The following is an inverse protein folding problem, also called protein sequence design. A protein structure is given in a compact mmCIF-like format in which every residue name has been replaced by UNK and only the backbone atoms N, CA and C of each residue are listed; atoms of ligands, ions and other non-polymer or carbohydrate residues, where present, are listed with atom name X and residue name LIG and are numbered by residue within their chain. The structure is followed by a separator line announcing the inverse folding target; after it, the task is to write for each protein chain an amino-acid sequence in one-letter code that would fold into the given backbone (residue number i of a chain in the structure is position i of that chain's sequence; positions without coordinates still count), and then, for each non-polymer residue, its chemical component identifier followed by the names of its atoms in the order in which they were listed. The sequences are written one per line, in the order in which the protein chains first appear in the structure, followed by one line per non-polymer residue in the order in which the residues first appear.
data_IF_262454007354
#
_entry.id   IF_262454007354
#
_cell.length_a   1.000
_cell.length_b   1.000
_cell.length_c   1.000
_cell.angle_alpha   90.00
_cell.angle_beta   90.00
_cell.angle_gamma   90.00
#
_symmetry.space_group_name_H-M   'P 1'
#
loop_
_entity.id
_entity.type
_entity.pdbx_description
1 polymer ?
#
# COMPACT_ATOMS: atom_id res chain seq x y z
N UNK A 1 -4.60 22.93 42.81
CA UNK A 1 -3.32 21.98 41.67
C UNK A 1 -3.84 22.28 40.36
N UNK A 2 -2.90 22.90 39.67
CA UNK A 2 -3.17 23.04 38.41
C UNK A 2 -2.25 21.85 37.44
N UNK A 3 -2.90 21.00 37.09
CA UNK A 3 -2.90 19.81 36.43
C UNK A 3 -1.97 20.05 35.14
N UNK A 4 -1.03 20.21 35.50
CA UNK A 4 -0.30 20.67 33.91
C UNK A 4 -0.35 19.40 32.91
N UNK A 5 -0.81 19.89 31.76
CA UNK A 5 -1.17 18.18 30.61
C UNK A 5 -0.27 18.08 30.26
N UNK A 6 0.20 16.92 30.07
CA UNK A 6 1.26 16.48 29.44
C UNK A 6 1.68 16.60 28.31
N UNK A 7 2.17 17.63 27.63
CA UNK A 7 2.63 18.53 25.90
C UNK A 7 3.82 17.36 25.68
N UNK A 8 2.93 16.23 24.71
CA UNK A 8 3.45 15.54 23.93
C UNK A 8 4.09 16.66 22.63
N UNK A 9 4.74 17.09 22.76
CA UNK A 9 5.43 17.54 21.81
C UNK A 9 6.72 17.33 21.33
N UNK A 10 6.63 16.86 20.56
CA UNK A 10 7.84 16.36 19.48
C UNK A 10 8.97 17.52 19.63
N UNK A 11 10.46 17.18 19.89
CA UNK A 11 10.94 18.08 19.70
C UNK A 11 11.00 18.27 17.94
N UNK A 12 11.35 19.74 17.90
CA UNK A 12 10.96 19.92 16.58
C UNK A 12 12.47 20.30 15.87
N UNK A 13 12.90 19.71 15.17
CA UNK A 13 13.95 20.26 14.39
C UNK A 13 14.09 21.44 14.10
N UNK A 14 14.69 22.66 14.41
CA UNK A 14 14.51 23.95 13.25
C UNK A 14 14.89 23.39 11.69
N UNK A 15 13.92 24.45 11.05
CA UNK A 15 14.41 24.67 9.76
C UNK A 15 15.35 25.37 9.38
N UNK A 16 16.37 24.99 7.82
CA UNK A 16 17.77 25.29 7.52
C UNK A 16 17.43 26.63 6.84
N UNK A 17 15.85 26.83 6.16
CA UNK A 17 15.61 27.84 5.38
C UNK A 17 14.60 29.00 5.41
N UNK A 18 13.78 28.99 6.90
CA UNK A 18 13.13 29.46 6.99
C UNK A 18 12.79 29.53 8.59
N UNK A 19 13.25 30.87 8.94
CA UNK A 19 13.18 31.01 10.82
C UNK A 19 11.63 31.84 11.11
N UNK A 20 10.83 31.37 11.54
CA UNK A 20 9.42 31.47 11.76
C UNK A 20 8.78 30.95 12.72
N UNK A 21 7.60 30.72 12.95
CA UNK A 21 6.32 29.94 13.75
C UNK A 21 7.07 28.47 13.57
N UNK A 22 7.13 27.88 14.60
CA UNK A 22 7.45 26.64 14.64
C UNK A 22 6.38 25.63 14.35
N UNK A 23 5.27 26.27 13.97
CA UNK A 23 3.88 25.43 13.70
C UNK A 23 4.00 25.41 11.98
N UNK A 24 4.79 26.48 11.37
CA UNK A 24 4.53 26.28 10.02
C UNK A 24 6.22 25.54 9.00
N UNK A 25 7.15 25.93 9.66
CA UNK A 25 8.29 25.78 9.62
C UNK A 25 8.93 24.49 10.58
N UNK A 26 9.96 23.48 9.82
CA UNK A 26 10.30 22.44 10.76
C UNK A 26 11.15 21.75 9.31
N UNK A 27 12.29 21.65 9.60
CA UNK A 27 13.17 20.18 8.95
C UNK A 27 12.28 19.07 7.86
N UNK A 28 11.72 19.12 8.93
CA UNK A 28 10.98 17.85 7.62
C UNK A 28 9.95 18.42 6.71
N UNK A 29 9.77 19.88 6.94
CA UNK A 29 8.63 20.39 5.63
C UNK A 29 10.09 20.94 4.57
N UNK A 30 11.09 20.74 4.96
CA UNK A 30 12.19 21.68 4.20
C UNK A 30 12.49 20.95 2.68
N UNK A 31 12.84 21.53 1.62
CA UNK A 31 13.39 21.08 0.77
C UNK A 31 14.43 19.68 0.63
N UNK A 32 14.57 18.62 0.37
CA UNK A 32 15.62 17.71 0.61
C UNK A 32 17.52 18.34 -0.27
N UNK A 33 18.08 18.34 0.74
CA UNK A 33 19.50 19.06 0.13
C UNK A 33 19.87 17.84 -1.10
N UNK A 34 20.83 18.00 -1.70
CA UNK A 34 21.47 17.18 -2.80
C UNK A 34 21.77 15.54 -2.29
N UNK A 35 22.63 16.49 -1.09
CA UNK A 35 23.45 14.69 -0.89
C UNK A 35 22.61 14.01 0.13
N UNK A 36 20.95 14.23 0.36
CA UNK A 36 19.78 13.27 0.65
C UNK A 36 19.21 12.93 -0.36
N UNK A 37 19.09 13.22 -1.62
CA UNK A 37 18.65 12.73 -2.50
C UNK A 37 19.09 11.21 -3.21
N UNK A 38 18.54 10.33 -2.19
CA UNK A 38 18.83 8.78 -2.42
C UNK A 38 18.26 8.39 -3.29
N UNK A 39 17.01 8.79 -3.73
CA UNK A 39 16.09 8.37 -4.99
C UNK A 39 16.34 8.87 -6.10
N UNK A 40 17.08 7.75 -7.28
CA UNK A 40 16.92 8.02 -8.20
C UNK A 40 15.70 7.29 -9.08
N UNK A 41 16.05 7.23 -10.58
CA UNK A 41 14.98 6.59 -11.56
C UNK A 41 14.82 5.25 -11.39
N UNK A 42 15.63 4.92 -11.08
CA UNK A 42 15.91 3.10 -10.64
C UNK A 42 15.00 2.60 -9.41
N UNK A 43 15.27 3.85 -8.72
CA UNK A 43 14.44 3.57 -7.55
C UNK A 43 13.09 3.50 -7.41
N UNK A 44 12.57 4.35 -8.70
CA UNK A 44 11.73 5.32 -8.87
C UNK A 44 10.41 4.09 -9.62
N UNK A 45 11.10 3.49 -10.41
CA UNK A 45 10.67 2.20 -11.54
C UNK A 45 10.45 1.01 -10.30
N UNK A 46 11.61 0.76 -9.22
CA UNK A 46 10.79 -0.57 -8.26
C UNK A 46 10.50 -0.14 -7.68
N UNK A 47 9.81 0.47 -7.31
CA UNK A 47 9.32 1.27 -6.15
C UNK A 47 7.83 1.10 -7.14
N UNK A 48 7.37 2.03 -8.67
CA UNK A 48 6.34 0.97 -8.83
C UNK A 48 5.88 -0.09 -9.49
N UNK A 49 6.91 -0.73 -9.74
CA UNK A 49 6.61 -2.52 -9.70
C UNK A 49 6.53 -2.59 -8.57
N UNK A 50 7.43 -2.57 -7.62
CA UNK A 50 6.67 -3.40 -6.26
C UNK A 50 5.42 -2.51 -5.47
N UNK A 51 4.74 -1.62 -6.37
CA UNK A 51 3.39 -1.15 -5.77
C UNK A 51 2.12 -2.00 -6.60
N UNK A 52 2.45 -1.52 -8.40
CA UNK A 52 1.59 -2.48 -9.00
C UNK A 52 1.32 -3.93 -8.37
N UNK A 53 1.99 -5.04 -8.19
CA UNK A 53 2.56 -6.29 -7.85
C UNK A 53 1.96 -6.23 -6.64
N UNK A 54 0.81 -6.21 -6.29
CA UNK A 54 -0.18 -6.43 -4.60
C UNK A 54 -1.25 -6.86 -5.26
N UNK A 55 -1.53 -7.34 -3.88
CA UNK A 55 -2.65 -8.67 -3.45
C UNK A 55 -3.91 -7.68 -4.19
N UNK A 56 -4.45 -6.35 -3.22
CA UNK A 56 -5.62 -5.67 -3.77
C UNK A 56 -5.81 -5.35 -5.40
N UNK A 57 -4.53 -5.42 -5.98
CA UNK A 57 -4.77 -4.84 -7.26
C UNK A 57 -5.21 -6.08 -8.31
N UNK A 58 -4.66 -7.55 -7.15
CA UNK A 58 -5.61 -8.72 -8.12
C UNK A 58 -6.86 -8.83 -7.74
N UNK A 59 -7.15 -8.35 -6.41
CA UNK A 59 -8.81 -8.84 -6.56
C UNK A 59 -9.83 -7.93 -7.63
N UNK A 60 -8.96 -6.75 -7.87
CA UNK A 60 -9.15 -5.83 -8.92
C UNK A 60 -10.06 -6.59 -9.79
N UNK A 61 -9.11 -7.12 -10.88
CA UNK A 61 -9.30 -7.79 -11.60
C UNK A 61 -10.49 -9.22 -11.44
N UNK A 62 -10.37 -10.30 -10.15
CA UNK A 62 -11.47 -10.94 -9.52
C UNK A 62 -13.08 -10.40 -9.43
N UNK A 63 -12.84 -9.41 -9.15
CA UNK A 63 -13.96 -8.35 -9.01
C UNK A 63 -14.97 -8.06 -10.29
N UNK A 64 -14.08 -7.75 -11.30
CA UNK A 64 -14.84 -7.17 -12.08
C UNK A 64 -15.50 -8.65 -13.28
N UNK A 65 -14.51 -9.70 -12.56
CA UNK A 65 -15.23 -10.91 -13.83
C UNK A 65 -16.18 -11.46 -12.72
N UNK A 66 -16.24 -11.68 -11.39
CA UNK A 66 -17.56 -11.79 -10.30
C UNK A 66 -19.19 -11.05 -11.16
N UNK A 67 -18.71 -9.75 -11.47
CA UNK A 67 -20.05 -8.92 -11.82
C UNK A 67 -20.42 -9.83 -13.44
N UNK A 68 -19.65 -10.60 -13.85
CA UNK A 68 -20.56 -11.09 -14.81
C UNK A 68 -19.75 -10.68 -15.99
N UNK A 69 -18.45 -10.11 -16.41
CA UNK A 69 -17.65 -9.51 -17.15
C UNK A 69 -16.18 -10.75 -18.20
N UNK A 70 -16.28 -11.18 -18.89
CA UNK A 70 -15.37 -11.65 -19.35
C UNK A 70 -14.06 -11.49 -19.25
N UNK A 71 -13.17 -12.52 -18.81
CA UNK A 71 -11.51 -11.88 -18.64
C UNK A 71 -10.88 -11.33 -20.20
N UNK A 72 -11.57 -11.24 -21.13
CA UNK A 72 -10.77 -10.25 -22.19
C UNK A 72 -11.42 -8.68 -21.56
N UNK A 73 -12.73 -8.98 -21.47
CA UNK A 73 -13.28 -7.64 -21.25
C UNK A 73 -12.86 -6.63 -19.84
N UNK A 74 -12.58 -7.51 -18.66
CA UNK A 74 -11.93 -7.21 -17.05
C UNK A 74 -9.82 -7.17 -18.03
N UNK A 75 -9.38 -7.21 -18.84
CA UNK A 75 -7.84 -7.62 -19.42
C UNK A 75 -7.87 -5.96 -19.78
N UNK A 76 -9.16 -5.57 -20.55
CA UNK A 76 -9.04 -4.17 -21.24
C UNK A 76 -9.41 -3.40 -20.52
N UNK A 77 -10.42 -3.21 -19.77
CA UNK A 77 -11.09 -2.64 -18.96
C UNK A 77 -9.65 -2.00 -17.55
N UNK A 78 -8.97 -2.87 -17.23
CA UNK A 78 -7.97 -2.61 -16.35
C UNK A 78 -6.22 -1.61 -16.97
N UNK A 79 -6.43 -2.39 -17.95
CA UNK A 79 -5.12 -1.84 -19.24
C UNK A 79 -5.55 -0.37 -19.22
N UNK A 80 -6.73 -0.35 -19.58
CA UNK A 80 -7.32 1.49 -20.07
C UNK A 80 -7.33 1.79 -18.63
N UNK A 81 -7.73 1.72 -17.77
CA UNK A 81 -8.01 2.31 -16.40
C UNK A 81 -6.43 2.93 -16.21
N UNK A 82 -5.45 1.98 -15.66
CA UNK A 82 -4.32 2.27 -15.69
C UNK A 82 -3.58 3.08 -16.08
N UNK A 83 -3.80 2.89 -17.69
CA UNK A 83 -3.22 3.62 -18.72
C UNK A 83 -3.34 5.53 -18.36
N UNK A 84 -4.94 5.38 -18.10
CA UNK A 84 -5.34 7.22 -17.68
C UNK A 84 -4.81 7.39 -16.50
N UNK A 85 -4.73 6.66 -15.71
CA UNK A 85 -4.51 7.12 -13.77
C UNK A 85 -2.69 7.31 -14.35
N UNK A 86 -2.24 6.61 -14.85
CA UNK A 86 -0.82 7.07 -15.42
C UNK A 86 0.04 8.35 -15.40
N UNK A 87 -1.40 8.83 -16.30
CA UNK A 87 -0.87 10.63 -16.71
C UNK A 87 -1.12 11.00 -15.72
N UNK A 88 -2.12 11.32 -14.81
CA UNK A 88 -2.45 12.01 -13.56
C UNK A 88 -1.61 11.38 -12.32
N UNK A 89 -1.09 10.44 -12.34
CA UNK A 89 -0.17 10.20 -11.09
C UNK A 89 1.43 10.82 -11.74
N UNK A 90 1.74 10.85 -13.24
CA UNK A 90 3.33 11.34 -13.58
C UNK A 90 3.13 13.07 -13.24
N UNK A 91 1.78 13.83 -13.42
CA UNK A 91 1.72 14.89 -13.49
C UNK A 91 1.56 15.66 -11.79
N UNK A 92 0.90 14.77 -11.29
CA UNK A 92 1.03 15.02 -9.82
C UNK A 92 2.58 15.16 -9.43
N UNK A 93 3.56 13.77 -9.82
CA UNK A 93 4.71 13.59 -9.61
C UNK A 93 5.59 14.76 -9.33
N UNK A 94 5.44 15.47 -11.15
CA UNK A 94 6.27 16.43 -11.19
C UNK A 94 6.69 17.36 -10.35
N UNK A 95 5.79 18.05 -9.78
CA UNK A 95 5.58 18.82 -8.57
C UNK A 95 7.03 18.57 -7.48
N UNK A 96 6.53 17.35 -6.91
CA UNK A 96 7.39 16.56 -5.93
C UNK A 96 8.64 16.44 -6.21
N UNK A 97 8.78 16.08 -8.20
CA UNK A 97 10.59 15.38 -8.32
C UNK A 97 11.40 16.80 -9.12
N UNK A 98 10.11 17.83 -9.06
CA UNK A 98 11.22 19.13 -9.86
C UNK A 98 11.49 20.02 -8.20
N UNK A 99 10.95 20.28 -7.56
CA UNK A 99 10.99 21.19 -6.17
C UNK A 99 11.08 20.42 -5.02
N UNK A 100 11.12 18.98 -5.13
CA UNK A 100 11.50 17.93 -3.73
C UNK A 100 11.32 18.59 -2.37
N UNK A 101 9.69 18.99 -2.91
CA UNK A 101 9.17 19.55 -1.32
C UNK A 101 8.14 18.39 -0.95
N UNK A 102 7.67 18.40 0.22
CA UNK A 102 6.69 17.24 0.38
C UNK A 102 5.30 17.74 0.25
N UNK A 103 4.28 16.59 0.33
CA UNK A 103 2.78 17.32 0.11
C UNK A 103 2.20 18.18 0.39
N UNK A 104 2.49 18.28 1.94
CA UNK A 104 1.64 19.32 3.04
C UNK A 104 2.23 20.88 2.59
N UNK A 105 2.94 20.80 1.68
CA UNK A 105 3.69 22.17 1.50
C UNK A 105 3.26 22.62 0.06
N UNK A 106 3.05 21.55 -1.18
CA UNK A 106 2.47 21.53 -2.26
C UNK A 106 0.98 22.43 -2.06
N UNK A 107 1.07 21.70 -1.06
CA UNK A 107 -0.92 22.00 -0.63
C UNK A 107 -1.55 23.31 0.13
N UNK A 108 -0.38 24.09 0.49
CA UNK A 108 -0.50 25.33 0.78
C UNK A 108 -0.74 26.33 -0.38
N UNK A 109 0.48 25.92 -1.62
CA UNK A 109 0.19 26.48 -2.62
C UNK A 109 -0.85 27.03 -3.21
N UNK A 110 -2.23 26.17 -3.16
CA UNK A 110 -3.29 26.14 -4.04
C UNK A 110 -4.22 26.67 -2.50
N UNK A 111 -4.53 25.53 -1.32
CA UNK A 111 -5.30 26.19 -0.66
C UNK A 111 -4.99 26.96 0.52
N UNK A 112 -3.91 27.62 0.77
CA UNK A 112 -3.57 28.50 1.50
C UNK A 112 -3.13 27.44 2.76
N UNK A 113 -2.56 28.17 3.86
CA UNK A 113 -2.06 27.92 5.12
C UNK A 113 -3.02 26.77 6.23
N UNK A 114 -4.18 27.51 5.89
CA UNK A 114 -5.01 26.81 7.04
C UNK A 114 -6.12 25.63 5.93
N UNK A 115 -6.40 26.76 4.78
CA UNK A 115 -7.04 25.26 3.54
C UNK A 115 -6.25 23.97 3.35
N UNK A 116 -4.55 24.15 3.59
CA UNK A 116 -4.26 23.04 3.44
C UNK A 116 -4.38 21.67 4.47
N UNK A 117 -5.36 21.64 5.62
CA UNK A 117 -5.63 20.66 6.39
C UNK A 117 -6.50 19.76 5.47
N UNK A 118 -7.90 20.75 4.98
CA UNK A 118 -8.79 19.59 4.13
C UNK A 118 -7.57 19.06 3.43
N UNK A 119 -6.97 18.79 2.58
CA UNK A 119 -6.51 17.58 1.56
C UNK A 119 -5.56 16.96 2.14
N UNK A 120 -4.56 17.56 3.37
CA UNK A 120 -4.50 16.83 4.52
C UNK A 120 -4.68 15.39 5.02
N UNK A 121 -5.96 15.87 5.60
CA UNK A 121 -6.79 15.61 6.31
C UNK A 121 -7.93 14.06 5.47
N UNK A 122 -7.95 14.63 4.02
CA UNK A 122 -8.31 13.72 3.41
C UNK A 122 -7.29 12.21 2.93
N UNK A 123 -6.06 12.74 2.58
CA UNK A 123 -5.09 12.11 2.48
C UNK A 123 -4.96 11.10 3.99
N UNK A 124 -5.03 11.30 5.22
CA UNK A 124 -5.01 10.42 6.19
C UNK A 124 -5.70 9.32 6.27
N UNK A 125 -6.91 9.96 5.87
CA UNK A 125 -8.17 8.88 5.88
C UNK A 125 -8.17 7.90 4.97
N UNK A 126 -7.73 8.28 3.74
CA UNK A 126 -7.40 7.67 2.49
C UNK A 126 -6.14 6.23 2.78
N UNK A 127 -5.08 7.02 3.55
CA UNK A 127 -4.09 6.40 4.23
C UNK A 127 -4.56 5.16 5.07
N UNK A 128 -5.54 5.90 6.27
CA UNK A 128 -5.93 4.68 7.25
C UNK A 128 -6.86 3.53 6.47
N UNK A 129 -7.49 3.63 5.05
CA UNK A 129 -8.20 2.39 4.84
C UNK A 129 -7.17 1.98 3.80
N UNK A 130 -6.40 2.26 3.25
CA UNK A 130 -5.25 1.52 2.39
C UNK A 130 -4.62 0.60 3.48
N UNK A 131 -3.99 1.28 4.89
CA UNK A 131 -3.63 0.42 6.09
C UNK A 131 -4.16 -0.94 6.23
N UNK A 132 -5.63 -0.08 6.33
CA UNK A 132 -6.85 -1.58 7.08
C UNK A 132 -6.50 -2.56 6.33
N UNK A 133 -7.04 -2.58 4.64
CA UNK A 133 -7.41 -3.27 3.38
C UNK A 133 -5.77 -4.36 3.93
N UNK A 134 -4.53 -3.28 3.59
CA UNK A 134 -3.73 -4.52 3.08
C UNK A 134 -3.35 -5.41 4.81
N UNK A 135 -3.52 -4.86 5.64
CA UNK A 135 -3.10 -5.79 6.95
C UNK A 135 -4.57 -7.31 6.81
N UNK A 136 -5.74 -6.74 6.35
CA UNK A 136 -6.54 -8.25 5.96
C UNK A 136 -5.65 -8.83 4.98
N UNK A 137 -5.05 -8.51 3.84
CA UNK A 137 -4.66 -8.85 2.41
C UNK A 137 -3.37 -9.91 3.21
N UNK A 138 -2.88 -8.76 4.51
CA UNK A 138 -1.59 -9.69 5.03
C UNK A 138 -1.95 -10.86 5.85
N UNK A 139 -2.67 -10.49 6.98
CA UNK A 139 -3.51 -11.65 8.17
C UNK A 139 -3.71 -12.89 7.23
N UNK A 140 -4.74 -12.40 6.02
CA UNK A 140 -5.02 -14.00 4.54
C UNK A 140 -3.71 -14.57 4.63
N UNK A 141 -2.76 -14.17 3.91
CA UNK A 141 -1.64 -14.64 3.61
C UNK A 141 -1.03 -15.57 4.68
N UNK A 142 -0.98 -14.56 6.29
CA UNK A 142 -0.31 -15.61 6.90
C UNK A 142 -0.92 -16.30 7.67
N UNK A 143 -2.48 -16.64 7.45
CA UNK A 143 -3.19 -17.41 7.82
C UNK A 143 -3.18 -18.89 6.98
N UNK A 144 -2.93 -18.77 5.22
CA UNK A 144 -2.62 -20.09 5.03
C UNK A 144 -0.92 -20.47 4.70
N UNK A 145 -0.37 -19.34 5.30
CA UNK A 145 1.45 -20.13 5.06
C UNK A 145 0.97 -20.76 6.58
N UNK A 146 0.42 -20.69 7.41
CA UNK A 146 0.16 -21.27 9.03
C UNK A 146 -0.58 -22.61 8.74
N UNK A 147 -1.44 -22.74 7.84
CA UNK A 147 -2.33 -23.51 7.42
C UNK A 147 -1.66 -24.70 7.07
N UNK A 148 -0.49 -24.16 6.25
CA UNK A 148 0.48 -24.70 5.33
C UNK A 148 1.34 -25.58 5.94
N UNK A 149 1.94 -24.93 7.06
CA UNK A 149 2.72 -25.38 7.87
C UNK A 149 2.49 -26.53 9.22
N UNK A 150 0.77 -25.88 9.83
CA UNK A 150 0.45 -26.52 10.05
C UNK A 150 -1.21 -26.82 9.92
N UNK A 151 -1.24 -28.20 9.53
CA UNK A 151 -2.89 -28.14 9.06
C UNK A 151 -3.70 -28.22 10.13
N UNK A 152 -3.42 -28.51 11.32
CA UNK A 152 -4.07 -28.22 12.69
C UNK A 152 -4.49 -27.00 12.79
N UNK A 153 -4.21 -25.74 12.55
CA UNK A 153 -4.36 -24.64 12.40
C UNK A 153 -5.93 -24.01 12.01
N UNK A 154 -5.97 -24.68 10.70
CA UNK A 154 -7.34 -24.17 10.17
C UNK A 154 -8.55 -24.86 10.58
N UNK A 155 -8.58 -25.90 11.21
CA UNK A 155 -9.53 -26.35 12.29
C UNK A 155 -9.71 -25.96 13.86
N UNK A 156 -8.86 -25.04 13.99
CA UNK A 156 -8.90 -24.29 15.70
C UNK A 156 -10.49 -24.00 15.67
N UNK A 157 -10.95 -24.26 17.21
CA UNK A 157 -12.18 -23.95 17.80
C UNK A 157 -12.54 -22.44 17.45
N UNK A 158 -13.75 -21.76 16.53
CA UNK A 158 -13.78 -20.74 16.23
C UNK A 158 -14.41 -20.19 17.64
N UNK A 159 -14.15 -19.98 18.34
CA UNK A 159 -15.35 -18.75 19.32
C UNK A 159 -15.87 -17.59 18.99
N UNK A 160 -15.76 -17.01 17.98
CA UNK A 160 -16.31 -15.93 17.04
C UNK A 160 -17.08 -15.93 16.79
N UNK A 161 -18.84 -15.47 17.14
CA UNK A 161 -20.09 -15.44 16.08
C UNK A 161 -19.81 -15.11 14.91
N UNK A 162 -20.53 -15.45 13.95
CA UNK A 162 -20.24 -15.79 12.66
C UNK A 162 -20.63 -14.21 11.93
N UNK A 163 -21.35 -13.82 12.68
CA UNK A 163 -22.07 -12.07 12.05
C UNK A 163 -20.66 -11.23 12.38
N UNK A 164 -19.73 -11.77 12.69
CA UNK A 164 -18.67 -10.60 13.08
C UNK A 164 -17.66 -10.66 11.73
N UNK A 165 -18.41 -11.66 10.96
CA UNK A 165 -17.11 -11.73 9.59
C UNK A 165 -15.82 -11.92 9.70
N UNK A 166 -15.58 -12.00 11.12
CA UNK A 166 -13.62 -12.81 11.37
C UNK A 166 -14.20 -14.10 11.86
N UNK A 167 -13.00 -14.85 11.45
CA UNK A 167 -12.66 -16.23 12.56
C UNK A 167 -11.21 -16.52 13.79
N UNK A 168 -11.75 -16.91 14.65
CA UNK A 168 -10.58 -16.87 15.49
C UNK A 168 -9.00 -17.38 14.85
N UNK A 169 -9.30 -18.46 13.98
CA UNK A 169 -7.87 -18.43 13.69
C UNK A 169 -7.20 -17.19 12.65
N UNK A 170 -8.44 -16.50 11.90
CA UNK A 170 -7.90 -15.27 11.18
C UNK A 170 -7.71 -13.95 11.70
N UNK A 171 -8.31 -13.82 13.16
CA UNK A 171 -7.90 -13.00 13.85
C UNK A 171 -6.35 -13.07 14.57
N UNK A 172 -5.88 -14.20 14.94
CA UNK A 172 -4.76 -14.72 15.34
C UNK A 172 -3.77 -14.07 14.21
N UNK A 173 -4.18 -14.76 12.88
CA UNK A 173 -3.14 -14.58 11.81
C UNK A 173 -2.82 -12.96 11.72
N UNK A 174 -3.90 -12.07 11.86
CA UNK A 174 -4.18 -10.86 11.37
C UNK A 174 -3.28 -10.20 12.52
N UNK A 175 -3.31 -10.55 13.80
CA UNK A 175 -2.36 -10.42 15.26
C UNK A 175 -1.10 -10.63 14.55
N UNK A 176 -0.79 -11.78 14.12
CA UNK A 176 0.83 -12.01 14.02
C UNK A 176 1.42 -11.02 13.01
N UNK A 177 0.78 -10.70 11.55
CA UNK A 177 1.40 -9.58 10.34
C UNK A 177 1.31 -8.85 11.12
N UNK A 178 0.25 -7.84 11.75
CA UNK A 178 0.09 -6.77 12.84
C UNK A 178 1.32 -6.66 13.15
N UNK A 179 2.39 -7.70 14.53
CA UNK A 179 3.54 -7.59 14.91
C UNK A 179 4.29 -7.30 14.13
N UNK A 180 4.27 -8.34 13.18
CA UNK A 180 5.42 -8.55 12.19
C UNK A 180 5.88 -7.66 11.47
N UNK A 181 5.01 -6.59 11.22
CA UNK A 181 4.90 -5.26 10.33
C UNK A 181 5.72 -4.24 10.91
N UNK A 182 5.53 -4.06 12.90
CA UNK A 182 5.69 -3.31 13.39
C UNK A 182 7.30 -2.59 13.29
N UNK A 183 8.80 -3.24 13.01
CA UNK A 183 9.68 -3.35 12.88
C UNK A 183 10.07 -2.63 11.63
N UNK A 184 9.21 -2.44 10.64
CA UNK A 184 9.35 -2.26 9.65
C UNK A 184 8.69 -0.60 9.25
N UNK A 185 7.99 -0.26 10.35
CA UNK A 185 7.51 0.93 10.58
C UNK A 185 8.56 2.45 11.41
N UNK A 186 9.62 1.13 11.68
CA UNK A 186 10.75 2.17 11.95
C UNK A 186 12.30 2.70 11.54
N UNK A 187 11.71 1.36 10.24
CA UNK A 187 12.70 2.14 9.23
C UNK A 187 12.72 3.40 8.66
N UNK A 188 13.74 4.18 8.34
CA UNK A 188 13.62 5.18 7.60
C UNK A 188 13.36 5.64 6.27
N UNK A 189 12.66 6.17 5.47
CA UNK A 189 12.46 6.23 4.06
C UNK A 189 13.64 6.09 3.14
N UNK A 190 14.84 6.52 3.44
CA UNK A 190 15.99 6.56 3.16
C UNK A 190 16.41 5.02 2.66
N UNK A 191 16.29 3.73 3.57
CA UNK A 191 17.00 2.62 3.65
C UNK A 191 14.98 1.94 2.61
N UNK A 192 14.41 2.04 2.90
CA UNK A 192 13.33 1.56 2.32
C UNK A 192 13.52 1.34 0.83
N UNK A 193 13.93 2.21 -0.06
CA UNK A 193 14.56 2.17 -1.21
C UNK A 193 14.93 0.54 -1.46
N UNK A 194 15.95 -0.20 -0.87
CA UNK A 194 16.24 -1.37 -1.16
C UNK A 194 15.28 -2.40 -0.75
N UNK A 195 14.42 -2.56 0.06
CA UNK A 195 13.46 -3.52 0.53
C UNK A 195 12.14 -3.30 -0.99
N UNK A 196 11.80 -2.19 -1.46
CA UNK A 196 11.19 -1.95 -2.92
C UNK A 196 11.97 -2.59 -4.00
N UNK A 197 13.13 -2.50 -3.87
CA UNK A 197 14.31 -3.06 -5.14
C UNK A 197 14.21 -4.55 -4.85
N UNK A 198 13.90 -5.22 -4.00
CA UNK A 198 14.15 -6.44 -3.47
C UNK A 198 12.78 -6.80 -3.83
N UNK A 199 11.65 -6.51 -3.76
CA UNK A 199 10.39 -6.55 -3.88
C UNK A 199 10.14 -6.42 -5.15
N UNK A 200 10.83 -5.74 -5.96
CA UNK A 200 10.14 -5.98 -7.50
C UNK A 200 10.72 -6.96 -8.27
N UNK A 201 11.30 -7.60 -7.66
CA UNK A 201 12.43 -8.44 -8.39
C UNK A 201 11.48 -9.93 -7.56
N UNK A 202 11.38 -10.18 -6.49
CA UNK A 202 11.28 -11.37 -6.09
C UNK A 202 9.23 -11.67 -6.28
N UNK A 203 8.03 -10.46 -6.13
CA UNK A 203 7.21 -10.31 -6.71
C UNK A 203 6.81 -11.00 -7.55
N UNK A 204 7.16 -10.20 -8.77
CA UNK A 204 6.67 -10.43 -9.92
C UNK A 204 6.91 -12.31 -10.73
N UNK A 205 8.31 -12.71 -10.07
CA UNK A 205 8.67 -13.82 -10.01
C UNK A 205 7.28 -14.95 -9.29
N UNK A 206 7.46 -14.41 -8.10
CA UNK A 206 6.22 -15.33 -7.90
C UNK A 206 4.70 -15.45 -8.55
N UNK A 207 4.26 -14.01 -8.83
CA UNK A 207 3.10 -14.09 -9.49
C UNK A 207 2.96 -15.21 -10.97
N UNK A 208 4.14 -15.12 -11.81
CA UNK A 208 4.30 -15.91 -12.49
C UNK A 208 4.65 -17.40 -12.28
N UNK A 209 5.07 -17.66 -11.22
CA UNK A 209 4.91 -19.09 -10.82
C UNK A 209 3.26 -19.57 -10.45
N UNK A 210 2.68 -18.48 -9.42
CA UNK A 210 1.59 -18.85 -9.25
C UNK A 210 0.75 -18.71 -10.67
N UNK A 211 1.23 -18.24 -11.37
CA UNK A 211 -0.11 -18.50 -12.69
C UNK A 211 0.17 -19.47 -13.58
N UNK A 212 1.56 -20.15 -13.82
CA UNK A 212 2.06 -21.11 -14.54
C UNK A 212 1.52 -22.29 -13.58
N UNK A 213 1.20 -22.37 -11.94
CA UNK A 213 1.14 -23.14 -11.30
C UNK A 213 -0.53 -23.68 -11.84
N UNK A 214 -1.45 -22.03 -11.72
CA UNK A 214 -2.99 -22.60 -12.19
C UNK A 214 -3.27 -22.73 -13.56
N UNK A 215 -2.37 -22.31 -14.13
CA UNK A 215 -2.54 -23.37 -15.83
C UNK A 215 -2.33 -24.63 -15.76
N UNK A 216 -2.18 -25.35 -14.84
CA UNK A 216 -1.10 -26.52 -14.54
C UNK A 216 -2.36 -27.19 -14.37
N UNK A 217 -2.72 -26.69 -12.87
CA UNK A 217 -3.66 -27.76 -11.92
C UNK A 217 -5.10 -27.37 -12.52
N UNK A 218 -5.33 -26.47 -13.39
CA UNK A 218 -6.59 -26.60 -14.51
C UNK A 218 -6.37 -27.58 -15.34
N UNK A 219 -5.42 -28.46 -15.61
CA UNK A 219 -4.82 -29.22 -16.61
C UNK A 219 -5.24 -29.10 -18.02
N UNK A 220 -4.54 -27.00 -18.20
CA UNK A 220 -4.32 -26.94 -19.64
C UNK A 220 -5.18 -25.97 -20.38
N UNK A 221 -4.70 -24.91 -20.83
CA UNK A 221 -5.54 -23.69 -21.55
C UNK A 221 -7.15 -23.96 -21.52
N UNK A 222 -7.27 -24.91 -22.19
CA UNK A 222 -8.80 -25.11 -22.54
C UNK A 222 -10.03 -24.83 -21.75
N UNK A 223 -10.07 -25.14 -20.24
CA UNK A 223 -11.32 -24.82 -19.50
C UNK A 223 -11.79 -23.12 -19.12
N UNK A 224 -10.88 -22.47 -19.36
CA UNK A 224 -10.96 -21.29 -19.30
C UNK A 224 -11.89 -20.54 -20.69
N UNK A 225 -11.68 -21.26 -21.70
CA UNK A 225 -12.67 -20.96 -22.49
C UNK A 225 -14.43 -21.68 -22.88
N UNK A 226 -14.38 -22.28 -21.56
CA UNK A 226 -15.30 -22.73 -21.37
C UNK A 226 -16.23 -22.44 -20.08
N UNK A 227 -15.50 -21.81 -19.33
CA UNK A 227 -16.14 -21.57 -18.15
C UNK A 227 -16.98 -20.28 -18.13
N UNK A 228 -16.95 -19.23 -19.66
CA UNK A 228 -17.84 -18.16 -20.21
C UNK A 228 -18.96 -18.77 -20.21
N UNK A 229 -19.18 -20.14 -20.25
CA UNK A 229 -20.44 -20.75 -21.18
C UNK A 229 -21.55 -21.52 -20.00
N UNK A 230 -20.99 -20.96 -18.60
CA UNK A 230 -21.92 -21.77 -17.14
C UNK A 230 -21.89 -20.64 -16.40
N UNK A 231 -22.36 -19.59 -16.90
CA UNK A 231 -23.54 -17.77 -16.55
C UNK A 231 -24.56 -17.97 -17.04
#
# INVERSE_FOLDING_TARGET
MRFSRPRLRVSQHESAFASGNARWTNRDLDPIPLLGRKWGVASIIAYWISDAFNAATWEFASSIIAVGLTYKEALIIVAISFFIISFVIAGNGTVGAKYHIPFPVIARASWGFWGSYIPIVSRVILAVFWFAIQNINGGNAVRVMLGAIWPSYLNLHNGIPLDQGITTNGMVAYFIFWVIQFPFLCLHPNKLRWLFAVKSIIVPIAFIAILIWAFVAEKGVVPFLTISLQV
#
